data_IF_240512938086
#
_entry.id   IF_240512938086
#
_cell.length_a   1.000
_cell.length_b   1.000
_cell.length_c   1.000
_cell.angle_alpha   90.00
_cell.angle_beta   90.00
_cell.angle_gamma   90.00
#
_symmetry.space_group_name_H-M   'P 1'
#
loop_
_entity.id
_entity.type
_entity.pdbx_description
1 polymer ?
#
# COMPACT_ATOMS: atom_id res chain seq x y z
N UNK A 1 21.29 -8.86 -19.42
CA UNK A 1 20.77 -7.59 -19.29
C UNK A 1 19.97 -7.09 -17.54
N UNK A 2 20.29 -5.42 -17.73
CA UNK A 2 19.68 -5.24 -16.26
C UNK A 2 18.52 -4.13 -16.48
N UNK A 3 18.09 -3.89 -14.87
CA UNK A 3 16.55 -2.88 -14.92
C UNK A 3 16.81 -2.25 -13.41
N UNK A 4 16.79 -0.69 -13.29
CA UNK A 4 17.10 0.09 -12.47
C UNK A 4 15.41 0.11 -11.69
N UNK A 5 15.22 0.32 -10.48
CA UNK A 5 13.58 0.54 -10.58
C UNK A 5 14.25 1.26 -8.90
N UNK A 6 12.93 2.36 -8.78
CA UNK A 6 12.91 3.23 -7.86
C UNK A 6 12.02 3.66 -7.67
N UNK A 7 12.07 4.85 -6.39
CA UNK A 7 11.04 5.95 -6.04
C UNK A 7 11.51 6.97 -5.43
N UNK A 8 11.01 8.32 -5.45
CA UNK A 8 11.78 9.41 -5.03
C UNK A 8 11.29 9.96 -3.74
N UNK A 9 10.84 8.73 -2.76
CA UNK A 9 10.18 8.37 -1.11
C UNK A 9 9.14 10.17 -1.11
N UNK A 10 8.75 10.59 -2.15
CA UNK A 10 7.64 11.14 -1.98
C UNK A 10 6.33 10.72 -1.26
N UNK A 11 5.41 11.20 -0.51
CA UNK A 11 4.26 10.91 -0.09
C UNK A 11 4.46 9.95 1.92
N UNK A 12 2.99 10.03 1.97
CA UNK A 12 3.05 8.88 2.84
C UNK A 12 3.16 7.74 2.79
N UNK A 13 3.80 6.80 3.29
CA UNK A 13 4.14 5.41 3.51
C UNK A 13 4.55 4.79 1.94
N UNK A 14 5.84 5.55 1.54
CA UNK A 14 6.63 5.57 0.69
C UNK A 14 7.52 3.91 0.62
N UNK A 15 6.97 2.91 1.04
CA UNK A 15 7.70 1.77 1.03
C UNK A 15 6.82 0.25 -0.03
N UNK A 16 7.93 0.27 -0.98
CA UNK A 16 7.60 -0.84 -1.50
C UNK A 16 7.89 -2.35 -1.56
N UNK A 17 7.40 -3.33 -1.61
CA UNK A 17 7.55 -4.90 -1.58
C UNK A 17 7.35 -5.02 -3.25
N UNK A 18 8.57 -5.25 -3.69
CA UNK A 18 8.85 -5.97 -5.09
C UNK A 18 9.10 -7.09 -5.16
N UNK A 19 8.04 -7.94 -6.06
CA UNK A 19 8.77 -9.15 -5.74
C UNK A 19 9.39 -9.35 -7.38
N UNK A 20 8.85 -9.15 -8.33
CA UNK A 20 10.12 -8.93 -9.77
C UNK A 20 9.00 -8.00 -10.50
N UNK A 21 9.77 -7.66 -11.45
CA UNK A 21 9.32 -7.05 -13.09
C UNK A 21 9.90 -8.00 -13.79
N UNK A 22 8.97 -7.79 -14.80
CA UNK A 22 8.78 -8.34 -16.62
C UNK A 22 8.60 -7.26 -17.16
N UNK A 23 9.56 -7.54 -18.10
CA UNK A 23 9.84 -7.02 -19.46
C UNK A 23 8.88 -7.93 -20.46
N UNK A 24 8.21 -7.59 -21.44
CA UNK A 24 7.90 -8.41 -22.89
C UNK A 24 8.40 -7.41 -24.18
N UNK A 25 9.14 -8.23 -24.77
CA UNK A 25 9.31 -7.24 -25.72
C UNK A 25 8.10 -7.81 -26.75
N UNK A 26 7.32 -7.13 -27.29
CA UNK A 26 5.88 -6.99 -28.57
C UNK A 26 5.59 -7.27 -29.66
N UNK A 27 7.53 -7.08 -29.94
CA UNK A 27 7.71 -7.34 -31.53
C UNK A 27 8.74 -9.13 -31.48
N UNK A 28 9.74 -9.04 -30.54
CA UNK A 28 9.79 -10.43 -30.64
C UNK A 28 9.77 -11.48 -29.80
N UNK A 29 8.82 -11.01 -29.08
CA UNK A 29 7.78 -11.68 -28.11
C UNK A 29 8.98 -12.54 -26.32
N UNK A 30 9.93 -12.13 -26.98
CA UNK A 30 10.88 -12.47 -25.58
C UNK A 30 10.64 -11.66 -24.35
N UNK A 31 10.16 -12.36 -23.27
CA UNK A 31 9.96 -11.92 -22.05
C UNK A 31 11.07 -12.12 -21.03
N UNK A 32 11.71 -11.12 -20.34
CA UNK A 32 12.64 -11.24 -19.39
C UNK A 32 11.90 -11.08 -18.03
N UNK A 33 12.58 -12.27 -16.98
CA UNK A 33 11.70 -11.86 -15.33
C UNK A 33 13.27 -10.75 -15.17
N UNK A 34 13.49 -10.10 -13.59
CA UNK A 34 14.09 -9.44 -13.00
C UNK A 34 13.75 -9.68 -11.67
N UNK A 35 13.81 -10.85 -11.19
CA UNK A 35 13.88 -11.02 -9.44
C UNK A 35 13.99 -9.44 -8.74
N UNK A 36 13.50 -9.46 -7.21
CA UNK A 36 13.72 -8.59 -6.53
C UNK A 36 13.89 -8.97 -4.99
N UNK A 37 12.70 -9.32 -4.57
CA UNK A 37 12.16 -9.54 -3.63
C UNK A 37 12.62 -9.04 -2.16
N UNK A 38 12.50 -7.88 -2.29
CA UNK A 38 13.22 -6.66 -1.65
C UNK A 38 11.98 -5.46 -1.59
N UNK A 39 12.49 -4.96 -0.38
CA UNK A 39 11.95 -3.60 0.06
C UNK A 39 12.57 -2.35 -0.74
N UNK A 40 11.99 -1.45 -1.11
CA UNK A 40 12.92 -0.03 -1.38
C UNK A 40 11.67 0.81 -0.39
N UNK A 41 12.87 1.37 -0.09
CA UNK A 41 11.96 2.86 1.57
C UNK A 41 12.73 2.73 2.38
N UNK A 42 12.71 3.79 2.91
CA UNK A 42 13.47 4.46 4.11
C UNK A 42 12.89 3.65 5.42
N UNK A 43 14.10 2.91 6.22
CA UNK A 43 13.42 2.18 7.74
C UNK A 43 12.61 1.23 7.64
N UNK A 44 12.91 0.22 5.92
CA UNK A 44 12.88 -1.40 5.93
C UNK A 44 13.89 -2.14 5.38
N UNK A 45 14.06 -3.12 5.15
CA UNK A 45 15.88 -3.90 4.85
C UNK A 45 16.75 -3.68 4.66
N UNK A 46 17.41 -3.05 3.70
CA UNK A 46 18.59 -2.23 3.82
C UNK A 46 18.52 -0.68 3.84
N UNK A 47 17.06 -0.15 3.58
CA UNK A 47 16.86 1.54 3.59
C UNK A 47 16.84 1.82 1.98
N UNK A 48 17.03 1.43 0.91
CA UNK A 48 17.67 1.72 -0.04
C UNK A 48 16.04 2.11 -1.05
N UNK A 49 16.55 3.24 -1.95
CA UNK A 49 15.23 3.81 -2.72
C UNK A 49 15.00 3.27 -4.14
N UNK A 50 16.36 2.60 -4.51
CA UNK A 50 16.50 2.34 -5.51
C UNK A 50 17.26 0.93 -6.08
N UNK A 51 16.95 -0.09 -6.56
CA UNK A 51 17.80 -1.24 -6.88
C UNK A 51 17.99 -1.89 -8.21
N UNK A 52 19.07 -2.50 -8.84
CA UNK A 52 19.85 -2.74 -9.96
C UNK A 52 18.96 -4.55 -10.30
N UNK A 53 18.79 -4.82 -11.29
CA UNK A 53 18.50 -6.09 -11.21
C UNK A 53 19.11 -6.59 -12.17
N UNK A 54 19.19 -7.75 -12.04
CA UNK A 54 19.81 -9.04 -13.15
C UNK A 54 18.39 -9.58 -14.16
N UNK A 55 18.99 -9.47 -15.05
CA UNK A 55 17.29 -10.24 -16.22
C UNK A 55 17.46 -11.55 -16.99
N UNK A 56 16.88 -12.22 -16.56
CA UNK A 56 16.99 -13.56 -16.91
C UNK A 56 15.52 -14.03 -18.00
N UNK A 57 16.01 -14.72 -19.47
CA UNK A 57 15.05 -14.70 -20.34
C UNK A 57 14.23 -15.99 -19.86
N UNK A 58 12.89 -15.87 -19.92
CA UNK A 58 12.01 -16.37 -20.02
C UNK A 58 11.76 -17.44 -20.77
N UNK A 59 11.83 -18.90 -21.13
CA UNK A 59 12.12 -19.26 -22.14
C UNK A 59 10.12 -20.07 -22.64
N UNK A 60 9.48 -19.34 -23.74
CA UNK A 60 8.60 -19.43 -23.88
C UNK A 60 8.02 -20.71 -23.93
N UNK A 61 7.88 -21.69 -22.74
CA UNK A 61 7.02 -22.83 -22.23
C UNK A 61 5.73 -22.71 -22.64
N UNK A 62 4.93 -22.78 -23.72
CA UNK A 62 3.81 -23.32 -24.28
C UNK A 62 2.46 -22.64 -23.33
N UNK A 63 1.84 -22.01 -23.52
CA UNK A 63 0.40 -21.01 -23.30
C UNK A 63 -0.11 -21.44 -21.59
N UNK A 64 -0.17 -22.57 -21.00
CA UNK A 64 -0.64 -23.47 -19.97
C UNK A 64 -0.42 -22.67 -18.87
N UNK A 65 0.37 -21.78 -18.39
CA UNK A 65 0.40 -20.81 -17.07
C UNK A 65 0.61 -19.57 -16.59
N UNK A 66 0.41 -18.72 -18.07
CA UNK A 66 0.10 -17.09 -18.05
C UNK A 66 -1.25 -16.69 -16.94
N UNK A 67 -1.84 -17.51 -17.09
CA UNK A 67 -3.05 -17.36 -16.61
C UNK A 67 -3.32 -17.56 -14.88
N UNK A 68 -2.50 -18.33 -14.11
CA UNK A 68 -2.33 -18.41 -12.95
C UNK A 68 -1.39 -17.45 -12.20
N UNK A 69 -0.59 -16.58 -12.31
CA UNK A 69 0.28 -15.85 -11.85
C UNK A 69 0.05 -14.41 -11.55
N UNK A 70 -1.59 -14.17 -11.35
CA UNK A 70 -2.33 -12.82 -11.20
C UNK A 70 -3.71 -13.37 -10.51
N UNK A 71 -3.62 -14.49 -9.49
CA UNK A 71 -4.52 -14.06 -8.50
C UNK A 71 -4.30 -13.05 -7.40
N UNK A 72 -5.33 -12.39 -7.18
CA UNK A 72 -5.22 -11.78 -6.04
C UNK A 72 -5.11 -12.57 -4.34
N UNK A 73 -4.46 -12.65 -4.06
CA UNK A 73 -4.52 -13.53 -2.59
C UNK A 73 -5.52 -13.58 -2.09
N UNK A 74 -6.11 -15.22 -2.11
CA UNK A 74 -7.18 -14.69 -1.17
C UNK A 74 -7.05 -14.08 0.18
N UNK A 75 -7.92 -13.23 0.13
CA UNK A 75 -8.58 -12.27 1.60
C UNK A 75 -8.12 -12.48 2.71
N UNK A 76 -6.55 -12.48 2.96
CA UNK A 76 -5.98 -12.88 4.04
C UNK A 76 -6.34 -11.81 5.06
N UNK A 77 -7.33 -11.65 6.08
CA UNK A 77 -7.46 -10.26 6.69
C UNK A 77 -6.44 -10.60 7.55
N UNK A 78 -5.68 -9.01 7.27
CA UNK A 78 -4.85 -8.51 8.30
C UNK A 78 -4.80 -9.13 9.30
N UNK A 79 -3.62 -9.63 10.27
CA UNK A 79 -3.46 -9.77 11.97
C UNK A 79 -3.99 -9.00 12.17
N UNK A 80 -5.36 -8.82 13.10
CA UNK A 80 -5.77 -7.45 13.61
C UNK A 80 -4.72 -7.74 14.83
N UNK A 81 -3.62 -7.03 14.52
CA UNK A 81 -2.89 -6.16 15.43
C UNK A 81 -3.46 -5.24 16.02
N UNK A 82 -4.36 -5.28 17.17
CA UNK A 82 -5.20 -4.01 17.32
C UNK A 82 -4.59 -2.60 17.08
N UNK A 83 -4.86 -2.12 16.65
CA UNK A 83 -4.28 -0.96 15.94
C UNK A 83 -5.40 -0.18 17.62
N UNK A 84 -4.43 0.14 18.39
CA UNK A 84 -4.46 0.54 19.93
C UNK A 84 -4.38 2.17 19.55
N UNK A 85 -6.21 2.44 19.16
CA UNK A 85 -6.37 3.74 19.05
C UNK A 85 -6.36 4.42 20.89
N UNK A 86 -5.28 5.16 20.56
CA UNK A 86 -4.43 5.89 21.79
C UNK A 86 -6.20 7.07 22.10
N UNK A 87 -7.20 6.57 22.39
CA UNK A 87 -8.09 7.24 23.43
C UNK A 87 -8.26 6.63 24.65
N UNK A 88 -7.95 7.44 25.81
CA UNK A 88 -8.31 7.37 26.58
C UNK A 88 -9.30 6.14 27.33
N UNK A 89 -8.93 5.28 27.75
CA UNK A 89 -9.60 4.33 29.00
C UNK A 89 -11.23 5.16 29.50
N UNK A 90 -11.80 3.96 29.00
CA UNK A 90 -13.26 3.55 29.62
C UNK A 90 -13.53 2.19 29.22
N UNK A 91 -13.79 1.50 29.80
CA UNK A 91 -14.53 0.18 30.08
C UNK A 91 -14.20 -0.70 29.02
N UNK A 92 -13.90 -2.22 28.68
CA UNK A 92 -13.95 -3.64 28.38
C UNK A 92 -15.88 -3.27 27.67
N UNK A 93 -16.26 -3.60 26.30
CA UNK A 93 -17.20 -4.96 26.01
C UNK A 93 -16.83 -4.42 24.55
N UNK A 94 -16.77 -5.92 24.10
CA UNK A 94 -16.93 -5.63 22.47
C UNK A 94 -18.15 -5.58 21.97
N UNK A 95 -19.07 -5.07 22.43
CA UNK A 95 -20.18 -4.48 21.84
C UNK A 95 -20.24 -3.80 20.51
N UNK A 96 -20.94 -4.35 19.26
CA UNK A 96 -21.19 -4.00 18.19
C UNK A 96 -21.97 -2.80 18.74
N UNK A 97 -21.27 -1.63 18.10
CA UNK A 97 -21.52 -0.12 18.44
C UNK A 97 -23.64 0.05 18.19
N UNK A 98 -23.97 0.45 19.01
CA UNK A 98 -25.58 0.97 18.73
C UNK A 98 -25.48 2.33 17.85
N UNK A 99 -26.67 2.53 17.36
CA UNK A 99 -27.25 3.12 16.47
C UNK A 99 -26.73 4.85 16.76
N UNK A 100 -26.99 5.18 18.02
CA UNK A 100 -26.64 6.55 18.64
C UNK A 100 -25.23 6.77 18.94
N UNK A 101 -24.22 5.66 18.83
CA UNK A 101 -23.07 5.52 18.91
C UNK A 101 -22.10 5.78 17.69
N UNK A 102 -22.79 5.42 16.21
CA UNK A 102 -23.11 5.29 15.20
C UNK A 102 -22.71 6.88 14.78
N UNK A 103 -24.15 7.49 15.02
CA UNK A 103 -24.40 8.46 14.44
C UNK A 103 -23.77 10.05 15.23
N UNK A 104 -23.55 9.72 16.68
CA UNK A 104 -22.98 10.37 17.32
C UNK A 104 -21.08 10.93 16.41
N UNK A 105 -20.61 9.52 16.34
CA UNK A 105 -19.28 9.63 15.91
C UNK A 105 -19.28 9.84 14.30
N UNK A 106 -20.37 10.14 13.36
CA UNK A 106 -20.72 10.49 12.36
C UNK A 106 -20.57 12.14 12.53
N UNK A 107 -21.76 12.65 13.16
CA UNK A 107 -21.88 13.73 13.81
C UNK A 107 -20.66 14.86 13.64
N UNK A 108 -20.10 13.91 15.37
CA UNK A 108 -18.35 14.76 15.16
C UNK A 108 -17.38 14.92 14.33
N UNK A 109 -17.37 13.39 13.34
CA UNK A 109 -16.45 14.00 12.16
C UNK A 109 -17.10 14.69 11.14
N UNK A 110 -18.53 15.41 11.14
CA UNK A 110 -19.20 15.60 9.96
C UNK A 110 -18.57 17.76 10.34
N UNK A 111 -18.49 17.33 11.72
CA UNK A 111 -18.41 19.11 12.92
C UNK A 111 -17.02 18.92 12.39
N UNK A 112 -15.91 18.37 12.60
CA UNK A 112 -14.77 18.48 12.53
C UNK A 112 -13.94 18.55 10.99
N UNK A 113 -14.58 18.32 10.23
CA UNK A 113 -14.77 18.56 8.66
C UNK A 113 -15.26 19.88 8.53
N UNK A 114 -16.11 20.26 8.51
CA UNK A 114 -17.23 21.62 8.73
C UNK A 114 -16.06 22.80 9.43
N UNK A 115 -15.58 22.65 10.45
CA UNK A 115 -14.66 23.51 11.16
C UNK A 115 -13.28 23.85 10.70
N UNK A 116 -12.88 22.68 9.47
CA UNK A 116 -11.85 22.45 8.92
C UNK A 116 -11.92 23.50 7.81
N UNK A 117 -12.79 23.79 7.37
CA UNK A 117 -12.93 24.58 6.11
C UNK A 117 -13.40 26.27 6.39
N UNK A 118 -14.41 26.01 7.30
CA UNK A 118 -15.27 26.83 7.56
C UNK A 118 -14.67 27.10 9.01
N UNK A 119 -13.48 28.28 8.99
CA UNK A 119 -12.68 28.49 9.73
C UNK A 119 -13.25 30.21 9.29
N UNK A 120 -13.85 31.04 10.47
CA UNK A 120 -14.13 32.14 10.39
C UNK A 120 -13.65 33.43 9.61
N UNK A 121 -13.21 33.93 8.78
CA UNK A 121 -11.83 34.77 8.10
C UNK A 121 -12.51 35.87 8.92
N UNK A 122 -11.92 36.21 10.24
CA UNK A 122 -12.28 37.92 10.66
C UNK A 122 -11.41 38.05 11.63
N UNK A 123 -10.97 39.11 12.02
CA UNK A 123 -10.77 40.03 11.58
C UNK A 123 -9.35 41.12 11.33
N UNK A 124 -8.85 41.81 10.04
CA UNK A 124 -8.55 42.90 10.01
C UNK A 124 -8.56 44.18 10.48
N UNK A 125 -8.76 44.10 11.68
CA UNK A 125 -7.87 45.72 12.44
C UNK A 125 -6.35 46.16 12.98
#
# INVERSE_FOLDING_TARGET
>A
TTVQIGHDNSGLLAKWLVDCVMVRNEITGHTYKFPCRRWLGKGVDDGSLERILIGELVSSTSDEELGKQCRTPPQQKSPTTARRLSITSLTGKNTKPNAGQIQEGIGEAVNNIVKHFHKPEKEGV
#
